data_IF_611306956389
#
_entry.id   IF_611306956389
#
_cell.length_a   1.000
_cell.length_b   1.000
_cell.length_c   1.000
_cell.angle_alpha   90.00
_cell.angle_beta   90.00
_cell.angle_gamma   90.00
#
_symmetry.space_group_name_H-M   'P 1'
#
loop_
_entity.id
_entity.type
_entity.pdbx_description
1 polymer ?
#
# COMPACT_ATOMS: atom_id res chain seq x y z
N UNK A 1 18.22 -26.98 11.78
CA UNK A 1 17.80 -26.30 10.90
C UNK A 1 17.21 -27.01 9.85
N UNK A 2 18.26 -27.88 8.90
CA UNK A 2 17.13 -28.58 8.00
C UNK A 2 16.30 -29.87 8.40
N UNK A 3 16.85 -30.42 9.52
CA UNK A 3 15.88 -31.03 10.50
C UNK A 3 14.89 -30.19 11.13
N UNK A 4 14.41 -29.18 11.10
CA UNK A 4 13.51 -28.43 11.85
C UNK A 4 12.63 -27.98 10.74
N UNK A 5 12.95 -27.54 9.26
CA UNK A 5 12.26 -27.06 7.98
C UNK A 5 11.55 -28.15 7.31
N UNK A 6 12.40 -29.12 7.47
CA UNK A 6 11.45 -30.87 7.18
C UNK A 6 10.48 -31.18 8.27
N UNK A 7 10.67 -30.50 9.78
CA UNK A 7 9.61 -31.25 10.41
C UNK A 7 8.06 -29.99 10.73
N UNK A 8 8.54 -28.78 9.91
CA UNK A 8 7.39 -27.71 9.63
C UNK A 8 6.77 -27.85 8.32
N UNK A 9 7.50 -28.53 7.21
CA UNK A 9 7.02 -28.91 5.98
C UNK A 9 6.09 -30.14 6.24
N UNK A 10 7.05 -31.11 7.08
CA UNK A 10 5.78 -32.54 7.74
C UNK A 10 4.74 -32.06 8.37
N UNK A 11 4.73 -31.00 9.45
CA UNK A 11 3.73 -30.34 10.05
C UNK A 11 2.27 -29.73 9.32
N UNK A 12 2.42 -29.31 8.56
CA UNK A 12 1.80 -28.53 7.01
C UNK A 12 1.02 -29.70 6.64
N UNK A 13 2.09 -30.51 5.85
CA UNK A 13 1.56 -31.96 4.97
C UNK A 13 0.44 -32.38 6.01
N UNK A 14 0.97 -33.26 6.92
CA UNK A 14 0.36 -33.88 8.31
C UNK A 14 -0.82 -33.38 8.21
N UNK A 15 -1.08 -31.43 8.52
CA UNK A 15 -2.03 -30.85 8.26
C UNK A 15 -3.19 -30.82 7.25
N UNK A 16 -2.38 -31.00 6.42
CA UNK A 16 -3.39 -30.90 5.13
C UNK A 16 -3.66 -32.32 4.90
N UNK A 17 -3.17 -33.41 5.83
CA UNK A 17 -4.12 -34.91 5.52
C UNK A 17 -5.23 -34.58 6.21
N UNK A 18 -4.90 -34.15 7.61
CA UNK A 18 -6.03 -33.84 8.48
C UNK A 18 -7.30 -33.21 8.27
N UNK A 19 -7.23 -32.43 7.18
CA UNK A 19 -8.34 -31.50 7.32
C UNK A 19 -8.88 -32.13 5.67
N UNK A 20 -8.23 -33.17 4.80
CA UNK A 20 -8.66 -33.95 3.84
C UNK A 20 -9.59 -35.12 4.41
N UNK A 21 -8.94 -35.42 5.70
CA UNK A 21 -10.00 -36.68 6.60
C UNK A 21 -11.07 -36.18 7.40
N UNK A 22 -11.13 -35.17 7.70
CA UNK A 22 -12.03 -34.13 8.38
C UNK A 22 -13.27 -34.10 7.12
N UNK A 23 -12.86 -33.54 5.91
CA UNK A 23 -13.63 -32.91 4.87
C UNK A 23 -14.59 -34.23 4.50
N UNK A 24 -13.67 -35.75 4.53
CA UNK A 24 -14.03 -36.73 4.28
C UNK A 24 -15.03 -36.99 5.26
N UNK A 25 -15.17 -37.24 5.96
CA UNK A 25 -15.73 -37.73 7.59
C UNK A 25 -17.10 -36.47 7.49
N UNK A 26 -16.97 -35.51 6.75
CA UNK A 26 -18.21 -34.38 7.01
C UNK A 26 -18.81 -34.92 5.91
N UNK A 27 -18.34 -35.12 4.92
CA UNK A 27 -19.38 -36.00 3.59
C UNK A 27 -19.64 -37.32 3.79
N UNK A 28 -19.25 -37.84 4.56
CA UNK A 28 -19.78 -39.43 5.06
C UNK A 28 -20.79 -39.41 5.94
N UNK A 29 -20.94 -37.81 6.66
CA UNK A 29 -22.35 -37.39 7.55
C UNK A 29 -22.10 -38.69 9.31
N UNK A 30 -20.63 -38.58 9.56
CA UNK A 30 -20.13 -39.20 10.81
C UNK A 30 -20.16 -38.32 12.31
N UNK A 31 -20.40 -36.58 11.87
CA UNK A 31 -20.06 -35.22 12.94
C UNK A 31 -21.33 -34.86 13.25
N UNK A 32 -21.65 -34.99 14.25
CA UNK A 32 -22.96 -33.67 14.24
C UNK A 32 -22.43 -32.50 13.84
N UNK A 33 -22.95 -31.39 13.37
CA UNK A 33 -23.18 -29.93 13.26
C UNK A 33 -22.58 -29.07 13.66
N UNK A 34 -22.80 -29.36 14.80
CA UNK A 34 -22.42 -28.51 16.38
C UNK A 34 -20.89 -28.40 16.66
N UNK A 35 -20.61 -29.98 16.25
CA UNK A 35 -19.12 -30.00 16.53
C UNK A 35 -18.29 -29.41 15.34
N UNK A 36 -18.27 -29.68 14.02
CA UNK A 36 -17.88 -29.02 12.63
C UNK A 36 -18.00 -27.47 13.11
N UNK A 37 -18.90 -26.93 13.90
CA UNK A 37 -19.13 -25.60 13.85
C UNK A 37 -18.20 -25.24 14.95
N UNK A 38 -17.67 -25.65 16.27
CA UNK A 38 -17.00 -25.58 16.77
C UNK A 38 -15.45 -25.42 16.51
N UNK A 39 -15.04 -26.76 15.29
CA UNK A 39 -14.16 -26.79 15.39
C UNK A 39 -13.55 -26.11 13.85
N UNK A 40 -14.39 -25.69 13.11
CA UNK A 40 -14.38 -24.16 12.76
C UNK A 40 -13.86 -22.71 13.16
N UNK A 41 -14.79 -22.81 14.45
CA UNK A 41 -14.15 -21.53 15.01
C UNK A 41 -12.79 -21.59 15.71
N UNK A 42 -12.61 -22.77 16.47
CA UNK A 42 -11.02 -22.81 17.12
C UNK A 42 -10.19 -22.49 16.19
N UNK A 43 -10.32 -23.25 14.42
CA UNK A 43 -9.69 -22.30 13.73
C UNK A 43 -9.34 -21.50 13.11
N UNK A 44 -10.62 -20.66 12.97
CA UNK A 44 -10.53 -19.32 12.63
C UNK A 44 -9.91 -18.47 13.55
N UNK A 45 -9.65 -19.14 14.95
CA UNK A 45 -9.28 -18.19 15.80
C UNK A 45 -7.81 -18.34 15.77
N UNK A 46 -7.39 -19.58 15.50
CA UNK A 46 -5.78 -20.03 15.26
C UNK A 46 -5.11 -18.75 13.61
N UNK A 47 -6.06 -18.98 12.69
CA UNK A 47 -5.47 -17.97 11.78
C UNK A 47 -5.46 -16.68 11.69
N UNK A 48 -6.23 -16.05 12.82
CA UNK A 48 -6.76 -14.83 12.85
C UNK A 48 -5.62 -14.39 14.11
N UNK A 49 -5.13 -15.59 14.79
CA UNK A 49 -3.91 -14.71 15.51
C UNK A 49 -2.65 -15.26 14.56
N UNK A 50 -2.19 -16.08 13.86
CA UNK A 50 -1.19 -15.98 12.83
C UNK A 50 -1.38 -14.79 12.28
N UNK A 51 -2.19 -14.32 11.54
CA UNK A 51 -2.53 -13.05 10.65
C UNK A 51 -2.07 -12.07 11.54
N UNK A 52 -2.36 -11.40 12.53
CA UNK A 52 -2.29 -10.61 13.34
C UNK A 52 -0.64 -10.49 13.85
N UNK A 53 0.00 -11.64 14.32
CA UNK A 53 1.39 -11.74 14.47
C UNK A 53 2.43 -11.60 13.32
N UNK A 54 1.94 -11.99 12.24
CA UNK A 54 2.38 -11.52 11.02
C UNK A 54 2.11 -9.81 10.56
N UNK A 55 1.35 -9.45 10.41
CA UNK A 55 1.27 -8.24 11.11
C UNK A 55 1.75 -7.19 11.67
N UNK A 56 1.99 -7.63 13.10
CA UNK A 56 2.62 -7.26 13.86
C UNK A 56 4.16 -6.97 13.76
N UNK A 57 4.82 -8.57 13.00
CA UNK A 57 6.44 -8.17 12.46
C UNK A 57 6.13 -7.31 11.51
N UNK A 58 5.42 -7.37 10.44
CA UNK A 58 5.31 -6.39 9.36
C UNK A 58 5.56 -5.16 9.98
N UNK A 59 4.81 -4.41 10.67
CA UNK A 59 4.81 -3.05 11.70
C UNK A 59 5.66 -2.70 12.36
N UNK A 60 6.47 -3.85 12.69
CA UNK A 60 8.00 -3.24 13.81
C UNK A 60 9.06 -3.26 12.34
N UNK A 61 8.78 -4.27 11.28
CA UNK A 61 9.77 -4.04 9.98
C UNK A 61 10.06 -2.83 9.41
N UNK A 62 8.51 -2.20 9.29
CA UNK A 62 8.67 -0.55 8.34
C UNK A 62 8.81 0.49 9.75
N UNK A 63 8.80 0.16 11.21
CA UNK A 63 8.95 1.11 12.00
C UNK A 63 10.68 1.09 12.26
N UNK A 64 11.41 0.04 12.05
CA UNK A 64 12.94 0.14 11.76
C UNK A 64 13.55 0.35 10.74
N UNK A 65 12.44 0.34 9.42
CA UNK A 65 13.06 1.25 8.29
C UNK A 65 12.71 2.71 8.41
N UNK A 66 11.98 3.50 9.25
CA UNK A 66 11.63 4.36 9.27
C UNK A 66 12.78 5.32 10.18
N UNK A 67 12.95 4.30 10.96
CA UNK A 67 14.33 4.62 12.26
C UNK A 67 15.91 4.82 11.21
N UNK A 68 15.86 3.90 10.86
CA UNK A 68 17.45 3.55 10.09
C UNK A 68 17.06 4.70 8.85
N UNK A 69 15.97 5.31 7.90
CA UNK A 69 15.59 6.25 7.48
C UNK A 69 16.42 7.73 8.05
N UNK A 70 16.00 7.79 9.82
CA UNK A 70 16.36 9.17 10.43
C UNK A 70 17.89 9.38 10.57
N UNK A 71 18.78 8.32 10.37
CA UNK A 71 20.20 8.04 10.75
C UNK A 71 20.94 8.65 9.31
N UNK A 72 20.15 8.67 8.32
CA UNK A 72 20.80 9.01 7.06
C UNK A 72 20.39 10.48 6.47
N UNK A 73 19.42 11.34 7.36
CA UNK A 73 19.02 12.55 7.46
C UNK A 73 19.97 13.40 7.84
N UNK A 74 21.17 13.78 8.55
CA UNK A 74 21.75 14.93 8.86
C UNK A 74 22.11 15.55 8.73
N UNK A 75 21.63 16.00 7.65
CA UNK A 75 21.83 17.38 6.92
C UNK A 75 20.98 18.05 5.92
N UNK A 76 19.20 17.25 5.99
CA UNK A 76 18.21 17.43 5.67
C UNK A 76 17.25 17.99 6.30
N UNK A 77 16.67 19.33 6.00
CA UNK A 77 15.24 19.74 6.29
C UNK A 77 14.00 18.63 6.65
N UNK A 78 12.58 19.15 7.09
CA UNK A 78 11.55 18.25 6.67
C UNK A 78 11.32 17.48 5.44
N UNK A 79 11.04 16.11 5.34
CA UNK A 79 11.24 15.22 4.72
C UNK A 79 9.62 14.89 4.46
N UNK A 80 8.87 15.06 3.77
CA UNK A 80 7.24 14.35 3.08
C UNK A 80 7.50 13.76 2.06
N UNK A 81 6.12 13.06 1.48
CA UNK A 81 5.76 12.63 1.21
C UNK A 81 5.20 13.01 -0.09
N UNK A 82 5.59 12.97 -1.52
CA UNK A 82 4.84 13.49 -2.79
C UNK A 82 3.23 13.56 -3.09
N UNK A 83 3.12 12.16 -3.08
CA UNK A 83 1.74 11.47 -3.10
C UNK A 83 1.46 10.93 -1.82
N UNK A 84 0.72 10.98 -0.90
CA UNK A 84 -0.07 10.44 -0.02
C UNK A 84 -0.64 9.58 -0.20
N UNK A 85 0.09 8.59 0.56
CA UNK A 85 -0.98 6.93 0.83
C UNK A 85 -2.10 6.86 1.59
N UNK A 86 -3.04 6.51 1.15
CA UNK A 86 -4.20 5.85 1.99
C UNK A 86 -4.44 4.64 2.98
N UNK A 87 -4.69 4.46 3.91
CA UNK A 87 -5.35 3.48 4.40
C UNK A 87 -6.59 2.63 3.53
N UNK A 88 -6.47 1.59 3.30
CA UNK A 88 -6.96 1.11 2.58
C UNK A 88 -8.31 0.52 3.32
N UNK A 89 -9.54 1.12 3.35
CA UNK A 89 -10.85 1.00 3.66
C UNK A 89 -11.50 -0.36 3.00
N UNK A 90 -12.06 -1.33 4.13
CA UNK A 90 -12.78 -2.10 3.47
C UNK A 90 -14.11 -1.95 3.17
N UNK A 91 -14.81 -0.75 3.08
CA UNK A 91 -15.97 -0.10 2.06
C UNK A 91 -15.73 0.97 1.81
N UNK A 92 -16.67 1.57 0.96
CA UNK A 92 -16.42 2.97 -0.40
C UNK A 92 -17.33 3.63 0.15
N UNK A 93 -18.61 2.79 0.68
CA UNK A 93 -19.58 3.78 1.35
C UNK A 93 -20.55 3.15 2.24
N UNK A 94 -21.29 4.58 2.89
CA UNK A 94 -22.00 4.73 3.84
C UNK A 94 -23.35 5.01 3.49
N UNK A 95 -24.43 3.86 3.84
CA UNK A 95 -26.18 4.36 3.37
C UNK A 95 -26.98 3.98 4.24
N UNK A 96 -27.35 4.95 5.15
CA UNK A 96 -28.11 5.60 5.77
C UNK A 96 -29.52 5.17 5.41
N UNK A 97 -30.74 4.57 5.92
CA UNK A 97 -32.20 4.82 5.72
C UNK A 97 -33.19 4.77 6.98
N UNK A 98 -33.78 5.76 7.26
CA UNK A 98 -34.80 5.34 8.34
C UNK A 98 -36.25 5.48 7.48
N UNK A 99 -36.90 4.68 7.99
CA UNK A 99 -38.20 3.72 7.58
C UNK A 99 -38.94 4.36 9.14
N UNK A 100 -40.55 3.64 8.56
CA UNK A 100 -41.43 4.18 9.29
C UNK A 100 -41.93 3.36 10.62
N UNK A 101 -41.42 2.14 10.74
CA UNK A 101 -41.31 0.79 11.81
C UNK A 101 -40.01 0.42 11.68
N UNK A 102 -39.73 -0.28 13.08
CA UNK A 102 -38.50 -1.57 13.13
C UNK A 102 -39.23 -2.63 11.73
N UNK A 103 -40.06 -3.27 11.83
CA UNK A 103 -40.27 -4.18 11.36
C UNK A 103 -40.28 -4.13 9.71
N UNK A 104 -40.18 -2.87 9.22
CA UNK A 104 -39.74 -2.77 7.94
C UNK A 104 -38.39 -2.41 7.93
N UNK A 105 -37.68 -1.54 9.16
CA UNK A 105 -36.02 -1.77 9.08
C UNK A 105 -35.72 -3.36 9.22
N UNK A 106 -36.24 -4.44 9.19
CA UNK A 106 -35.62 -5.77 9.79
C UNK A 106 -35.78 -6.46 8.27
N UNK A 107 -37.29 -6.17 7.64
CA UNK A 107 -37.30 -6.61 5.68
C UNK A 107 -36.28 -5.73 5.05
N UNK A 108 -35.87 -4.96 5.68
CA UNK A 108 -35.04 -4.29 4.43
C UNK A 108 -33.57 -4.92 4.28
N UNK A 109 -33.31 -5.39 6.00
CA UNK A 109 -32.02 -6.01 6.27
C UNK A 109 -31.74 -7.32 5.68
N UNK A 110 -33.13 -7.96 5.48
CA UNK A 110 -33.00 -9.26 5.16
C UNK A 110 -32.59 -9.08 3.20
N UNK A 111 -33.64 -8.08 3.12
CA UNK A 111 -33.40 -8.43 1.51
C UNK A 111 -31.91 -7.91 1.14
N UNK A 112 -31.39 -6.95 2.21
CA UNK A 112 -29.92 -6.11 1.67
C UNK A 112 -29.16 -7.41 1.65
N UNK A 113 -29.20 -8.37 2.82
CA UNK A 113 -28.29 -9.65 3.52
C UNK A 113 -28.69 -10.42 2.09
N UNK A 114 -29.64 -11.03 1.64
CA UNK A 114 -29.95 -11.54 0.47
C UNK A 114 -29.35 -11.64 -0.61
N UNK A 115 -29.83 -10.03 -0.91
CA UNK A 115 -29.10 -9.55 -2.64
C UNK A 115 -27.34 -9.48 -2.42
N UNK A 116 -27.09 -9.04 -1.26
CA UNK A 116 -25.66 -8.56 -1.49
C UNK A 116 -24.91 -9.87 -0.71
N UNK A 117 -24.88 -9.99 0.19
CA UNK A 117 -24.12 -11.33 1.35
C UNK A 117 -23.53 -10.59 2.04
N UNK A 118 -22.27 -11.41 2.61
CA UNK A 118 -21.76 -10.77 3.54
C UNK A 118 -20.71 -10.09 2.92
N UNK A 119 -20.75 -9.92 2.21
CA UNK A 119 -19.78 -8.16 1.40
C UNK A 119 -19.73 -6.82 2.40
N UNK A 120 -21.10 -7.22 2.65
CA UNK A 120 -21.97 -5.43 3.13
C UNK A 120 -21.55 -5.94 4.38
N UNK A 121 -21.98 -4.29 5.28
CA UNK A 121 -21.80 -4.78 6.88
C UNK A 121 -23.21 -3.67 7.07
N UNK A 122 -24.26 -4.65 7.48
CA UNK A 122 -25.45 -4.12 8.21
C UNK A 122 -25.59 -3.53 9.44
N UNK A 123 -25.96 -2.82 9.97
CA UNK A 123 -26.40 -2.38 10.93
C UNK A 123 -27.45 -1.55 11.65
N UNK A 124 -28.18 -2.01 12.62
CA UNK A 124 -29.16 -1.10 13.27
C UNK A 124 -29.44 -0.38 13.96
N UNK A 125 -29.88 0.79 13.97
CA UNK A 125 -29.51 1.62 14.88
C UNK A 125 -30.73 2.65 15.35
N UNK A 126 -30.75 3.11 16.80
CA UNK A 126 -31.97 3.85 16.93
C UNK A 126 -33.20 2.88 17.27
N UNK A 127 -34.44 3.15 16.97
CA UNK A 127 -35.35 2.75 16.69
C UNK A 127 -36.24 2.22 15.43
N UNK A 128 -36.18 2.89 14.44
CA UNK A 128 -36.36 2.64 13.02
C UNK A 128 -35.37 2.63 11.84
N UNK A 129 -33.89 3.26 12.11
CA UNK A 129 -33.19 3.43 11.27
C UNK A 129 -31.90 2.31 10.89
N UNK A 130 -31.29 1.88 9.67
CA UNK A 130 -30.00 1.44 9.51
C UNK A 130 -29.20 1.78 8.84
N UNK A 131 -27.96 1.34 8.63
CA UNK A 131 -26.80 1.88 7.99
C UNK A 131 -25.86 0.15 7.19
N UNK A 132 -25.89 0.80 6.42
CA UNK A 132 -25.36 -0.42 5.74
C UNK A 132 -23.79 0.49 4.93
N UNK A 133 -22.60 -0.78 5.23
CA UNK A 133 -21.42 0.14 5.07
C UNK A 133 -21.10 -1.11 3.42
N UNK A 134 -20.67 -0.37 2.30
CA UNK A 134 -20.49 -1.35 1.60
C UNK A 134 -19.42 -0.98 -0.05
N UNK A 135 -19.36 -1.79 -0.68
CA UNK A 135 -18.45 -1.27 -1.59
C UNK A 135 -19.06 -0.45 -2.64
N UNK A 136 -18.49 0.18 -3.85
CA UNK A 136 -19.22 1.47 -4.65
C UNK A 136 -19.85 -0.03 -5.64
N UNK A 137 -19.29 -1.21 -6.00
CA UNK A 137 -19.98 -2.17 -6.96
C UNK A 137 -21.61 -2.71 -6.37
N UNK A 138 -21.68 -2.34 -5.18
CA UNK A 138 -23.05 -3.06 -4.49
C UNK A 138 -23.48 -1.75 -4.55
N UNK A 139 -23.55 -0.39 -4.17
CA UNK A 139 -23.94 0.51 -3.92
C UNK A 139 -25.64 0.86 -4.54
N UNK A 140 -25.55 0.60 -6.06
CA UNK A 140 -26.75 0.56 -6.28
C UNK A 140 -27.91 -0.06 -6.24
N UNK A 141 -27.40 -1.29 -5.90
CA UNK A 141 -28.66 -2.50 -5.25
C UNK A 141 -28.76 -2.72 -4.06
N UNK A 142 -28.40 -1.47 -3.31
CA UNK A 142 -28.66 -1.46 -2.09
C UNK A 142 -29.54 0.33 -1.99
N UNK A 143 -28.97 0.77 -2.83
CA UNK A 143 -30.06 2.42 -3.04
C UNK A 143 -30.94 2.38 -4.00
N UNK A 144 -31.23 0.69 -5.17
CA UNK A 144 -32.50 0.30 -5.18
C UNK A 144 -33.57 0.02 -4.13
N UNK A 145 -33.10 -1.23 -3.88
CA UNK A 145 -33.73 -1.88 -2.07
C UNK A 145 -34.25 -0.79 -1.56
N UNK A 146 -33.56 0.32 -0.70
CA UNK A 146 -33.68 0.92 0.14
C UNK A 146 -34.77 1.86 -1.07
N UNK A 147 -35.01 2.54 -2.02
CA UNK A 147 -35.83 3.11 -2.54
C UNK A 147 -37.38 2.86 -2.99
N UNK A 148 -37.39 1.19 -3.06
CA UNK A 148 -38.32 0.44 -3.98
C UNK A 148 -39.43 0.05 -3.01
N UNK A 149 -39.52 0.55 -1.47
CA UNK A 149 -40.13 0.84 -0.24
C UNK A 149 -41.77 0.74 -0.71
N UNK A 150 -42.64 0.09 -0.42
CA UNK A 150 -44.25 0.39 0.00
C UNK A 150 -44.20 1.65 0.72
N UNK A 151 -43.51 1.82 1.95
CA UNK A 151 -43.28 3.31 2.72
C UNK A 151 -41.52 3.71 1.82
N UNK A 152 -41.45 4.50 1.24
CA UNK A 152 -40.22 5.33 0.93
C UNK A 152 -39.98 5.53 2.32
N UNK A 153 -38.26 5.84 2.26
CA UNK A 153 -37.41 6.21 3.61
C UNK A 153 -37.62 7.09 4.10
N UNK A 154 -38.34 7.96 5.45
CA UNK A 154 -38.33 8.76 6.00
C UNK A 154 -37.12 10.07 5.58
N UNK A 155 -36.55 9.20 5.68
CA UNK A 155 -34.68 10.09 4.79
C UNK A 155 -33.75 8.85 4.53
N UNK A 156 -33.15 8.90 3.36
CA UNK A 156 -32.03 8.12 3.02
C UNK A 156 -31.17 9.43 2.62
N UNK A 157 -29.49 8.69 3.42
CA UNK A 157 -28.38 9.44 3.33
C UNK A 157 -27.56 8.28 2.34
N UNK A 158 -26.62 8.77 1.40
CA UNK A 158 -25.39 8.10 1.21
C UNK A 158 -24.22 9.19 1.31
N UNK A 159 -23.63 8.69 1.92
CA UNK A 159 -22.20 9.30 2.02
C UNK A 159 -20.81 8.46 1.48
N UNK A 160 -19.89 8.84 0.83
CA UNK A 160 -18.36 8.46 0.50
C UNK A 160 -18.00 8.59 1.49
N UNK A 161 -17.50 7.27 1.89
CA UNK A 161 -15.93 7.46 2.43
C UNK A 161 -15.17 7.41 2.38
N UNK A 162 -14.05 8.66 3.07
CA UNK A 162 -13.06 9.27 2.46
C UNK A 162 -11.75 8.47 3.37
N UNK A 163 -10.89 7.71 2.41
CA UNK A 163 -9.78 6.55 3.01
C UNK A 163 -8.72 7.86 3.94
N UNK A 164 -8.40 7.41 5.29
CA UNK A 164 -7.63 8.24 6.21
C UNK A 164 -6.32 7.78 5.49
N UNK A 165 -5.66 8.81 5.07
CA UNK A 165 -3.84 9.10 4.94
C UNK A 165 -3.17 8.69 6.37
N UNK A 166 -2.68 7.74 5.32
CA UNK A 166 -0.93 6.67 5.94
C UNK A 166 0.04 7.77 6.05
N UNK A 167 -0.18 8.74 7.21
CA UNK A 167 1.41 9.96 7.81
C UNK A 167 2.43 9.15 7.30
N UNK A 168 3.20 9.80 6.51
CA UNK A 168 4.64 9.32 6.42
C UNK A 168 4.85 8.31 5.24
N UNK A 169 3.77 7.98 4.77
CA UNK A 169 4.17 7.09 3.88
C UNK A 169 3.05 7.48 2.32
N UNK A 170 3.51 7.24 1.19
CA UNK A 170 3.24 7.63 -0.20
C UNK A 170 4.44 7.54 -1.26
N UNK A 171 4.32 7.66 -2.46
CA UNK A 171 5.20 7.81 -3.37
C UNK A 171 6.03 9.08 -3.24
N UNK A 172 7.08 8.90 -4.13
CA UNK A 172 8.04 10.27 -4.16
C UNK A 172 8.41 11.01 -2.36
N UNK A 173 9.58 11.33 -2.60
CA UNK A 173 9.72 12.29 -1.42
C UNK A 173 10.39 13.97 -2.26
N UNK A 174 9.50 15.11 -1.29
CA UNK A 174 10.19 16.55 -1.18
C UNK A 174 11.04 16.53 0.12
N UNK A 175 12.11 17.20 0.19
CA UNK A 175 12.85 17.45 1.14
C UNK A 175 13.68 19.02 0.65
N UNK A 176 13.94 20.00 1.87
CA UNK A 176 14.33 20.76 2.29
C UNK A 176 16.10 20.77 2.18
N UNK A 177 16.72 21.13 2.13
CA UNK A 177 18.69 20.67 2.18
C UNK A 177 18.57 21.99 3.53
N UNK A 178 19.57 21.47 4.49
CA UNK A 178 19.85 22.09 5.36
C UNK A 178 20.76 23.16 5.03
N UNK A 179 21.83 22.81 4.13
CA UNK A 179 22.71 23.58 3.54
C UNK A 179 22.36 23.60 1.75
N UNK A 180 22.47 24.63 1.32
CA UNK A 180 22.37 24.49 -0.04
C UNK A 180 23.56 24.13 -1.02
N UNK A 181 23.48 23.22 -1.69
CA UNK A 181 24.35 22.79 -2.51
C UNK A 181 24.55 22.67 -4.46
N UNK A 182 25.48 23.42 -5.27
CA UNK A 182 25.38 23.36 -6.58
C UNK A 182 24.55 22.27 -7.08
N UNK A 183 24.01 22.55 -8.51
CA UNK A 183 23.60 21.60 -9.42
C UNK A 183 24.98 20.66 -9.56
N UNK A 184 25.99 20.80 -9.86
CA UNK A 184 27.09 20.03 -9.94
C UNK A 184 27.62 19.33 -8.50
N UNK A 185 27.85 19.82 -7.02
CA UNK A 185 27.72 18.64 -5.99
C UNK A 185 26.09 17.40 -6.30
N UNK A 186 25.39 17.96 -6.68
CA UNK A 186 23.99 17.13 -6.75
C UNK A 186 24.34 16.19 -7.79
N UNK A 187 24.68 16.21 -8.44
CA UNK A 187 25.13 15.46 -9.48
C UNK A 187 26.39 14.67 -9.32
N UNK A 188 27.43 14.79 -8.38
CA UNK A 188 28.00 14.39 -7.94
C UNK A 188 27.86 13.24 -7.16
N UNK A 189 27.01 13.53 -6.30
CA UNK A 189 26.60 13.22 -5.11
C UNK A 189 25.53 12.01 -5.91
N UNK A 190 24.55 12.20 -6.73
CA UNK A 190 23.59 11.09 -7.19
C UNK A 190 24.57 10.11 -7.78
N UNK A 191 25.65 10.29 -9.03
CA UNK A 191 26.34 9.56 -9.57
C UNK A 191 27.28 8.74 -8.67
N UNK A 192 27.64 9.32 -7.05
CA UNK A 192 28.30 8.59 -6.36
C UNK A 192 27.59 7.69 -5.22
N UNK A 193 26.47 7.98 -4.96
CA UNK A 193 25.33 7.43 -4.39
C UNK A 193 24.99 5.81 -4.81
N UNK A 194 24.78 6.02 -6.09
CA UNK A 194 23.89 5.43 -7.00
C UNK A 194 25.09 4.35 -7.72
N UNK A 195 26.40 4.80 -7.91
CA UNK A 195 27.50 3.97 -8.23
C UNK A 195 27.38 4.33 -10.11
N UNK A 196 26.73 5.10 -10.68
CA UNK A 196 26.90 5.48 -11.84
C UNK A 196 27.77 6.23 -11.99
N UNK A 197 28.73 5.91 -13.37
CA UNK A 197 29.48 7.00 -14.49
C UNK A 197 29.10 8.13 -15.09
N UNK A 198 27.60 8.32 -15.29
CA UNK A 198 26.87 9.11 -16.17
C UNK A 198 25.40 9.00 -15.92
N UNK A 199 24.86 10.51 -15.98
CA UNK A 199 24.16 10.95 -15.80
C UNK A 199 23.33 12.09 -16.65
N UNK A 200 21.76 11.53 -16.83
CA UNK A 200 21.61 12.76 -17.71
C UNK A 200 20.61 13.48 -17.33
N UNK A 201 20.94 14.93 -17.49
CA UNK A 201 20.62 16.34 -16.79
C UNK A 201 20.41 17.14 -17.94
N UNK A 202 19.30 17.90 -17.38
CA UNK A 202 18.32 18.94 -18.34
C UNK A 202 18.36 20.35 -17.26
N UNK A 203 19.14 21.21 -17.06
CA UNK A 203 19.04 22.93 -16.13
C UNK A 203 17.97 23.25 -16.56
N UNK A 204 17.32 23.54 -15.69
CA UNK A 204 16.20 24.79 -15.04
C UNK A 204 16.89 26.09 -16.29
N UNK A 205 15.41 26.63 -16.89
CA UNK A 205 16.34 27.99 -17.57
C UNK A 205 16.65 29.19 -16.77
N UNK A 206 17.98 29.73 -17.59
CA UNK A 206 18.53 30.42 -17.23
C UNK A 206 19.66 30.20 -16.05
N UNK A 207 19.77 28.41 -15.38
CA UNK A 207 20.43 27.77 -14.51
C UNK A 207 21.91 27.79 -15.27
N UNK A 208 23.13 27.47 -14.45
CA UNK A 208 24.65 26.96 -14.22
C UNK A 208 24.89 25.47 -13.50
N UNK A 209 25.42 24.70 -13.66
CA UNK A 209 26.12 24.01 -12.68
C UNK A 209 26.47 24.46 -11.38
N UNK A 210 26.87 26.11 -10.84
CA UNK A 210 26.91 26.76 -10.26
C UNK A 210 25.56 27.31 -9.75
N UNK A 211 24.74 26.87 -10.12
CA UNK A 211 23.22 27.11 -9.21
C UNK A 211 23.08 26.70 -8.07
N UNK A 212 22.48 27.70 -7.09
CA UNK A 212 22.44 26.39 -6.16
C UNK A 212 20.76 25.78 -5.73
N UNK A 213 20.75 24.76 -5.05
CA UNK A 213 19.64 23.70 -4.83
C UNK A 213 19.42 23.98 -3.33
N UNK A 214 18.10 24.50 -3.24
CA UNK A 214 17.84 24.56 -2.00
C UNK A 214 16.76 23.07 -1.39
N UNK A 215 16.16 22.57 -2.67
CA UNK A 215 14.82 21.87 -2.19
C UNK A 215 15.21 20.82 -3.45
N UNK A 216 14.71 19.63 -2.94
CA UNK A 216 14.99 18.37 -3.77
C UNK A 216 13.75 17.77 -3.92
N UNK A 217 12.71 17.22 -5.00
CA UNK A 217 11.63 15.93 -5.36
C UNK A 217 12.34 14.40 -5.73
N UNK A 218 12.18 13.68 -5.22
CA UNK A 218 12.82 12.29 -5.85
C UNK A 218 11.27 11.38 -6.11
N UNK A 219 11.67 10.76 -7.31
CA UNK A 219 10.75 9.66 -7.36
C UNK A 219 11.38 8.55 -7.86
N UNK A 220 12.06 6.92 -7.23
CA UNK A 220 12.39 6.14 -8.08
C UNK A 220 10.86 6.15 -9.48
N UNK A 221 11.73 4.95 -10.22
CA UNK A 221 11.03 4.95 -11.70
C UNK A 221 10.60 5.66 -12.44
N UNK A 222 9.79 5.79 -13.46
CA UNK A 222 9.02 6.51 -14.47
C UNK A 222 8.33 7.58 -13.11
N UNK A 223 8.55 8.58 -12.40
CA UNK A 223 7.99 9.28 -11.41
C UNK A 223 7.57 10.65 -11.93
N UNK A 224 7.32 10.80 -13.50
CA UNK A 224 6.64 12.35 -13.45
C UNK A 224 5.64 12.49 -13.01
N UNK A 225 4.78 11.65 -12.82
CA UNK A 225 3.01 11.39 -12.39
C UNK A 225 3.19 12.22 -10.63
N UNK A 226 4.01 11.27 -9.93
CA UNK A 226 4.25 11.58 -8.62
C UNK A 226 5.36 13.52 -8.49
N UNK A 227 6.01 13.59 -9.53
CA UNK A 227 6.92 14.90 -9.12
C UNK A 227 5.93 16.13 -9.75
N UNK A 228 5.03 16.17 -10.77
CA UNK A 228 4.35 16.83 -11.05
C UNK A 228 4.19 17.68 -10.14
N UNK A 229 4.15 18.98 -9.93
CA UNK A 229 2.94 20.07 -9.39
C UNK A 229 4.13 20.34 -7.99
N UNK A 230 5.06 19.51 -7.79
CA UNK A 230 6.91 19.29 -6.44
C UNK A 230 7.02 20.84 -7.09
N UNK A 231 6.74 21.94 -6.11
CA UNK A 231 7.76 23.24 -5.81
C UNK A 231 9.17 22.83 -5.34
N UNK A 232 10.11 22.24 -5.91
CA UNK A 232 11.47 21.92 -5.90
C UNK A 232 12.56 22.17 -7.12
N UNK A 233 13.85 22.40 -6.53
CA UNK A 233 14.77 23.04 -7.53
C UNK A 233 15.15 22.20 -8.32
N UNK A 234 15.32 21.00 -7.34
CA UNK A 234 15.53 19.85 -8.66
C UNK A 234 14.63 18.45 -8.17
N UNK A 235 14.41 17.94 -9.29
CA UNK A 235 13.62 16.99 -9.38
C UNK A 235 14.81 15.26 -10.06
N UNK A 236 14.89 14.77 -9.32
CA UNK A 236 15.74 13.08 -9.50
C UNK A 236 14.65 11.94 -9.98
N UNK A 237 14.59 11.62 -10.70
CA UNK A 237 14.03 10.32 -11.13
C UNK A 237 14.21 9.24 -12.27
N UNK A 238 14.48 7.70 -12.42
CA UNK A 238 14.62 7.19 -13.49
C UNK A 238 14.33 8.04 -14.99
N UNK A 239 13.04 8.46 -15.16
CA UNK A 239 12.87 8.47 -16.72
C UNK A 239 11.41 9.16 -16.44
N UNK A 240 12.04 10.20 -17.48
CA UNK A 240 10.88 11.29 -18.21
C UNK A 240 10.61 11.24 -19.83
N UNK A 241 9.74 11.40 -20.60
CA UNK A 241 9.62 12.06 -21.61
C UNK A 241 10.39 13.53 -21.78
N UNK A 242 10.32 13.79 -23.09
CA UNK A 242 11.19 14.71 -23.63
C UNK A 242 10.16 15.69 -23.17
N UNK A 243 9.04 15.65 -23.26
CA UNK A 243 7.97 17.23 -23.10
C UNK A 243 7.84 17.41 -21.51
N UNK A 244 7.95 15.98 -20.84
CA UNK A 244 7.98 16.36 -19.12
C UNK A 244 8.88 17.24 -18.98
N UNK A 245 10.01 16.71 -19.17
CA UNK A 245 11.74 17.81 -18.85
C UNK A 245 11.98 18.94 -19.26
N UNK A 246 10.99 19.30 -20.41
CA UNK A 246 10.88 20.77 -21.06
C UNK A 246 9.85 21.27 -20.23
N UNK A 247 8.70 20.77 -19.61
CA UNK A 247 8.01 20.97 -18.91
C UNK A 247 8.79 21.62 -17.49
N UNK A 248 9.52 20.77 -16.85
CA UNK A 248 9.98 20.92 -15.57
C UNK A 248 10.57 22.05 -15.28
N UNK A 249 11.95 21.90 -16.65
CA UNK A 249 12.87 23.28 -16.71
C UNK A 249 12.46 24.26 -16.93
N UNK A 250 11.17 24.46 -17.77
CA UNK A 250 10.41 25.85 -17.96
C UNK A 250 10.19 26.13 -16.45
N UNK A 251 9.41 24.99 -15.99
CA UNK A 251 9.06 25.62 -14.03
C UNK A 251 9.80 25.68 -13.32
N UNK A 252 11.54 26.04 -13.58
CA UNK A 252 12.06 25.97 -12.84
C UNK A 252 13.19 25.26 -11.75
N UNK A 253 12.79 23.85 -12.16
CA UNK A 253 13.50 22.78 -11.65
C UNK A 253 14.52 22.42 -12.80
N UNK A 254 15.57 21.80 -12.07
CA UNK A 254 16.49 21.00 -12.97
C UNK A 254 16.19 19.58 -12.77
N UNK A 255 16.38 18.90 -13.85
CA UNK A 255 16.03 17.51 -13.76
C UNK A 255 17.72 16.58 -14.07
N UNK A 256 17.24 15.18 -13.03
CA UNK A 256 18.69 14.46 -13.00
C UNK A 256 17.40 13.14 -13.79
N UNK A 257 18.15 12.96 -14.34
CA UNK A 257 17.81 11.51 -14.92
C UNK A 257 18.67 10.29 -15.05
N UNK A 258 18.15 9.16 -14.44
CA UNK A 258 18.92 8.15 -14.23
C UNK A 258 18.63 6.88 -14.62
N UNK A 259 17.96 6.55 -15.32
CA UNK A 259 16.93 5.10 -16.11
C UNK A 259 16.03 4.38 -14.80
N UNK A 260 15.01 4.16 -15.00
CA UNK A 260 14.11 3.19 -13.83
C UNK A 260 15.10 2.73 -13.20
N UNK A 261 15.92 1.80 -14.19
CA UNK A 261 16.15 0.66 -13.49
C UNK A 261 17.33 0.69 -12.34
N UNK A 262 18.44 1.67 -12.41
CA UNK A 262 19.25 2.41 -12.17
C UNK A 262 18.71 3.13 -10.89
N UNK A 263 17.72 3.29 -10.51
CA UNK A 263 16.89 4.40 -10.00
C UNK A 263 16.50 3.53 -8.57
N UNK A 264 16.01 2.15 -8.59
CA UNK A 264 15.55 1.48 -7.69
C UNK A 264 16.54 0.33 -7.41
N UNK A 265 17.03 -0.33 -8.08
CA UNK A 265 18.02 -1.52 -7.40
C UNK A 265 18.73 -1.02 -6.53
N UNK A 266 19.06 0.07 -6.11
CA UNK A 266 19.66 0.43 -4.53
C UNK A 266 19.02 0.12 -3.62
N UNK A 267 17.72 -0.48 -3.27
CA UNK A 267 17.00 -0.95 -2.77
C UNK A 267 17.15 -2.17 -2.84
N UNK A 268 17.64 -2.63 -3.50
CA UNK A 268 17.90 -4.22 -3.29
C UNK A 268 18.70 -4.55 -1.82
N UNK A 269 19.81 -3.96 -1.56
CA UNK A 269 20.69 -3.71 -0.61
C UNK A 269 20.29 -3.60 0.91
N UNK A 270 19.25 -2.38 0.85
CA UNK A 270 18.32 -2.61 2.00
C UNK A 270 17.55 -3.45 2.20
N UNK A 271 16.88 -4.47 1.42
CA UNK A 271 15.61 -5.09 1.29
C UNK A 271 16.43 -6.65 1.65
N UNK A 272 17.49 -6.86 1.16
CA UNK A 272 18.05 -8.01 1.36
C UNK A 272 18.60 -8.49 2.81
N UNK A 273 18.84 -7.59 3.26
CA UNK A 273 18.67 -7.96 5.21
C UNK A 273 17.38 -7.88 5.86
N UNK A 274 16.80 -7.08 5.49
CA UNK A 274 15.24 -7.55 5.86
C UNK A 274 14.52 -8.10 5.22
N UNK A 275 14.64 -9.50 4.37
CA UNK A 275 14.34 -10.30 3.90
C UNK A 275 14.70 -11.47 4.55
N UNK A 276 15.93 -11.23 5.27
CA UNK A 276 16.87 -12.26 6.11
C UNK A 276 16.46 -12.37 7.29
N UNK A 277 15.95 -10.91 8.06
CA UNK A 277 15.74 -11.40 9.27
C UNK A 277 13.94 -11.96 9.35
N UNK A 278 13.20 -11.48 8.16
CA UNK A 278 11.96 -11.82 8.34
C UNK A 278 11.65 -13.69 8.10
N UNK A 279 12.86 -13.92 7.01
CA UNK A 279 12.49 -15.21 7.34
C UNK A 279 13.47 -16.20 7.89
N UNK A 280 14.18 -15.17 9.35
CA UNK A 280 14.90 -16.07 10.55
C UNK A 280 16.52 -16.70 9.88
N UNK A 281 16.75 -16.00 8.71
CA UNK A 281 18.53 -16.62 8.11
C UNK A 281 17.94 -18.11 7.58
N UNK A 282 16.39 -18.66 7.45
CA UNK A 282 16.38 -19.86 7.01
C UNK A 282 16.54 -20.07 5.68
N UNK A 283 16.14 -18.89 5.23
CA UNK A 283 16.00 -18.97 3.61
C UNK A 283 17.59 -18.21 3.15
N UNK A 284 18.22 -18.81 1.38
CA UNK A 284 19.48 -17.90 1.62
C UNK A 284 18.45 -16.74 0.61
N UNK A 285 18.77 -15.76 0.13
CA UNK A 285 18.44 -14.41 -0.30
C UNK A 285 19.72 -13.56 -0.79
N UNK A 286 19.31 -14.09 -2.04
CA UNK A 286 20.95 -13.87 -3.43
C UNK A 286 20.40 -11.95 -3.50
N UNK A 287 20.84 -11.53 -3.87
CA UNK A 287 20.83 -9.88 -5.43
C UNK A 287 21.45 -11.16 -6.49
N UNK A 288 20.52 -11.30 -7.37
CA UNK A 288 21.07 -10.91 -8.76
C UNK A 288 22.25 -10.34 -9.70
N UNK A 289 23.51 -10.82 -9.85
CA UNK A 289 24.47 -10.14 -9.94
C UNK A 289 24.58 -10.12 -12.16
N UNK A 290 23.38 -10.72 -12.13
CA UNK A 290 23.28 -10.74 -14.11
C UNK A 290 22.31 -9.48 -14.14
N UNK A 291 21.57 -9.11 -13.43
CA UNK A 291 20.16 -7.90 -13.89
C UNK A 291 20.61 -6.85 -13.71
N UNK A 292 20.57 -6.16 -14.50
CA UNK A 292 21.07 -4.92 -14.82
C UNK A 292 20.25 -3.69 -15.79
N UNK A 293 20.95 -2.41 -15.96
CA UNK A 293 19.95 -1.67 -16.63
C UNK A 293 19.90 -2.47 -18.64
N UNK A 294 18.98 -2.80 -18.82
CA UNK A 294 19.01 -3.14 -20.32
C UNK A 294 19.11 -1.88 -21.23
N UNK A 295 19.65 -0.51 -20.89
CA UNK A 295 20.14 0.51 -21.55
C UNK A 295 21.43 0.64 -21.48
N UNK A 296 22.03 1.00 -22.33
CA UNK A 296 23.90 0.82 -21.93
C UNK A 296 24.32 2.12 -23.04
N UNK A 297 24.76 3.29 -21.90
CA UNK A 297 25.71 4.39 -22.68
C UNK A 297 26.61 3.90 -23.61
N UNK A 298 26.69 3.96 -24.95
CA UNK A 298 28.22 3.71 -25.90
C UNK A 298 28.78 4.91 -26.03
#
# INVERSE_FOLDING_TARGET
>A
MEKENKQLRKQCDEMKVKLLEMEKKISEGDLGKEECLNLIDAKMKEVKQEHQEVQKSFREIMKKQEEENKVITQNVGEVTPLQQKDVPLPHSHQVEAALESDAAVQDLIQRVTQEVGEQVTVLKYGTNCMKVLCGERDLPAIVSLTSTNSAAPAKLVVTKLEKVPLVGHGAGRRGSLAEPITVQQAISRVKTHLGLPHLRVALAHGSTLDTQVNSVAVCAGSGVSVLRGASADLWLTGEMSHHEVLDATHGGSTVILVDHSNSERGFLKELQPTLHQLFEEKVNVLISQKDRDPLQII
#
